data_IF_342890262368
#
_entry.id   IF_342890262368
#
_cell.length_a   1.000
_cell.length_b   1.000
_cell.length_c   1.000
_cell.angle_alpha   90.00
_cell.angle_beta   90.00
_cell.angle_gamma   90.00
#
_symmetry.space_group_name_H-M   'P 1'
#
loop_
_entity.id
_entity.type
_entity.pdbx_description
1 polymer ?
#
# COMPACT_ATOMS: atom_id res chain seq x y z
N UNK A 1 23.42 1.00 -4.94
CA UNK A 1 21.74 1.63 -4.64
C UNK A 1 21.40 1.44 -3.07
N UNK A 2 21.22 2.86 -2.56
CA UNK A 2 20.70 2.83 -1.11
C UNK A 2 19.03 2.49 -1.41
N UNK A 3 18.77 1.92 -0.22
CA UNK A 3 17.19 2.05 -0.31
C UNK A 3 16.74 2.54 0.66
N UNK A 4 15.73 3.42 0.13
CA UNK A 4 15.04 4.80 1.22
C UNK A 4 14.10 3.65 2.01
N UNK A 5 15.16 3.61 3.86
CA UNK A 5 13.81 3.14 4.17
C UNK A 5 13.14 3.96 5.26
N UNK A 6 11.68 4.00 5.18
CA UNK A 6 10.96 4.32 5.84
C UNK A 6 10.61 3.65 7.28
N UNK A 7 10.49 4.68 8.21
CA UNK A 7 9.93 3.64 9.42
C UNK A 7 8.51 4.56 10.08
N UNK A 8 7.57 3.68 10.83
CA UNK A 8 6.63 4.41 11.30
C UNK A 8 6.83 3.75 12.99
N UNK A 9 6.44 4.57 13.34
CA UNK A 9 6.47 3.89 15.11
C UNK A 9 5.03 3.92 15.43
N UNK A 10 4.25 4.01 14.89
CA UNK A 10 2.50 3.26 14.87
C UNK A 10 2.05 3.24 13.61
N UNK A 11 0.81 2.48 13.62
CA UNK A 11 -0.20 2.36 12.56
C UNK A 11 -1.52 2.46 13.63
N UNK A 12 -2.37 3.07 12.67
CA UNK A 12 -4.13 3.19 12.84
C UNK A 12 -4.50 2.39 11.95
N UNK A 13 -5.59 1.42 12.33
CA UNK A 13 -6.46 0.47 10.90
C UNK A 13 -7.99 0.45 11.44
N UNK A 14 -8.84 0.79 10.71
CA UNK A 14 -10.18 1.08 10.83
C UNK A 14 -10.94 0.17 9.62
N UNK A 15 -11.82 -0.44 9.88
CA UNK A 15 -12.52 -0.98 8.76
C UNK A 15 -13.88 -0.05 8.10
N UNK A 16 -14.36 0.20 6.79
CA UNK A 16 -14.98 0.65 6.85
C UNK A 16 -16.26 -0.13 5.93
N UNK A 17 -17.91 -0.24 5.98
CA UNK A 17 -18.71 -0.79 5.90
C UNK A 17 -18.34 -1.93 6.35
N UNK A 18 -19.47 -3.18 6.21
CA UNK A 18 -19.68 -4.42 6.17
C UNK A 18 -18.74 -5.15 6.02
N UNK A 19 -17.90 -5.84 6.76
CA UNK A 19 -17.62 -7.03 6.53
C UNK A 19 -18.03 -8.19 5.47
N UNK A 20 -17.71 -8.72 4.96
CA UNK A 20 -18.31 -9.82 4.02
C UNK A 20 -19.01 -11.26 4.50
N UNK A 21 -19.32 -11.35 6.17
CA UNK A 21 -19.42 -11.89 7.14
C UNK A 21 -20.18 -11.31 7.71
N UNK A 22 -21.25 -10.98 8.09
CA UNK A 22 -21.96 -10.56 9.21
C UNK A 22 -22.11 -10.91 10.24
N UNK A 23 -21.44 -11.36 11.32
CA UNK A 23 -22.06 -12.08 13.15
C UNK A 23 -22.85 -12.09 13.60
N UNK A 24 -24.20 -12.62 13.05
CA UNK A 24 -25.08 -12.81 14.32
C UNK A 24 -24.81 -12.90 15.43
N UNK A 25 -23.77 -13.44 15.98
CA UNK A 25 -22.69 -13.67 17.26
C UNK A 25 -22.36 -12.56 17.41
N UNK A 26 -22.19 -12.36 19.22
CA UNK A 26 -21.56 -11.38 19.60
C UNK A 26 -20.20 -11.85 20.63
N UNK A 27 -20.34 -13.11 20.10
CA UNK A 27 -18.84 -13.54 20.87
C UNK A 27 -17.54 -13.77 19.81
N UNK A 28 -17.52 -13.05 18.64
CA UNK A 28 -16.76 -12.83 17.73
C UNK A 28 -15.62 -12.07 17.95
N UNK A 29 -14.22 -11.85 18.02
CA UNK A 29 -13.31 -10.73 17.97
C UNK A 29 -12.49 -11.10 16.77
N UNK A 30 -12.37 -9.70 16.74
CA UNK A 30 -11.03 -9.65 15.00
C UNK A 30 -10.15 -9.13 15.64
N UNK A 31 -8.89 -9.44 14.75
CA UNK A 31 -7.69 -9.21 14.59
C UNK A 31 -7.20 -9.29 13.49
N UNK A 32 -6.00 -7.57 13.23
CA UNK A 32 -5.54 -7.66 11.90
C UNK A 32 -4.03 -8.13 12.10
N UNK A 33 -3.30 -8.86 10.72
CA UNK A 33 -1.89 -9.49 10.44
C UNK A 33 -1.63 -8.03 9.44
N UNK A 34 -0.52 -7.91 9.74
CA UNK A 34 0.40 -6.74 8.59
C UNK A 34 1.16 -7.65 8.24
N UNK A 35 1.59 -7.33 6.90
CA UNK A 35 2.52 -8.60 6.13
C UNK A 35 3.31 -7.59 5.72
N UNK A 36 4.93 -7.16 5.55
CA UNK A 36 5.97 -6.62 4.21
C UNK A 36 6.45 -7.40 3.64
N UNK A 37 6.47 -7.50 2.44
CA UNK A 37 7.04 -8.11 1.70
C UNK A 37 6.64 -9.80 1.71
N UNK A 38 5.48 -10.62 2.26
CA UNK A 38 4.89 -11.52 2.64
C UNK A 38 5.34 -11.35 4.48
N UNK A 39 5.96 -11.14 4.31
CA UNK A 39 7.03 -11.45 6.24
C UNK A 39 5.83 -10.61 7.25
N UNK A 40 5.47 -11.50 8.19
CA UNK A 40 4.60 -11.13 9.09
C UNK A 40 5.36 -10.06 10.00
N UNK A 41 5.09 -8.79 10.06
CA UNK A 41 5.81 -7.84 10.90
C UNK A 41 4.71 -7.44 11.84
N UNK A 42 3.32 -7.53 12.20
CA UNK A 42 2.51 -7.37 13.25
C UNK A 42 1.54 -8.16 13.22
N UNK A 43 0.98 -7.85 14.52
CA UNK A 43 -0.64 -8.61 15.10
C UNK A 43 -1.39 -7.76 15.94
N UNK A 44 -2.18 -7.64 15.51
CA UNK A 44 -3.23 -7.33 16.35
C UNK A 44 -3.96 -7.54 17.83
N UNK A 45 -4.13 -7.19 19.25
CA UNK A 45 -5.13 -7.44 20.20
C UNK A 45 -6.13 -7.59 19.39
N UNK A 46 -7.12 -8.92 19.52
CA UNK A 46 -8.36 -9.06 19.35
C UNK A 46 -9.50 -8.14 19.79
N UNK A 47 -10.05 -7.62 18.83
CA UNK A 47 -11.01 -6.54 19.53
C UNK A 47 -12.57 -7.04 19.31
N UNK A 48 -13.51 -6.60 20.65
CA UNK A 48 -14.80 -7.84 19.91
C UNK A 48 -15.82 -6.76 19.34
N UNK A 49 -16.11 -6.86 18.27
CA UNK A 49 -17.93 -6.30 18.01
C UNK A 49 -17.45 -5.14 16.52
N UNK A 50 -18.44 -4.24 16.06
CA UNK A 50 -18.42 -3.43 15.34
C UNK A 50 -18.85 -1.89 16.05
N UNK A 51 -17.89 -1.17 15.55
CA UNK A 51 -16.93 -0.81 14.68
C UNK A 51 -15.55 -1.46 14.59
N UNK A 52 -14.64 -1.88 13.66
CA UNK A 52 -13.52 -2.28 14.07
C UNK A 52 -12.36 -1.21 13.66
N UNK A 53 -11.79 -0.91 15.01
CA UNK A 53 -10.63 -0.30 14.81
C UNK A 53 -9.55 -0.87 15.72
N UNK A 54 -7.96 -0.25 15.34
CA UNK A 54 -7.31 -0.66 15.84
C UNK A 54 -5.92 0.53 15.93
N UNK A 55 -5.20 0.83 17.09
CA UNK A 55 -3.94 1.56 17.46
C UNK A 55 -3.08 0.63 17.53
N UNK A 56 -2.35 1.03 17.13
CA UNK A 56 -0.96 -0.09 17.16
C UNK A 56 0.19 0.57 17.48
N UNK A 57 1.10 0.52 18.50
CA UNK A 57 2.81 1.13 18.91
C UNK A 57 3.20 0.14 18.34
N UNK A 58 4.17 0.26 17.63
CA UNK A 58 4.33 -1.16 17.48
C UNK A 58 6.31 0.06 15.87
N UNK A 59 7.51 -0.10 16.58
CA UNK A 59 8.51 0.32 15.01
C UNK A 59 7.91 -0.21 14.03
N UNK A 60 7.81 0.17 12.81
CA UNK A 60 6.99 -0.91 11.13
C UNK A 60 8.46 -0.64 10.45
N UNK A 61 9.03 -1.17 9.71
CA UNK A 61 10.05 -0.47 8.44
C UNK A 61 9.61 -1.28 7.11
N UNK A 62 9.64 -0.53 6.77
CA UNK A 62 9.53 -0.61 5.13
C UNK A 62 10.05 0.28 3.72
N UNK A 63 10.37 -0.44 2.42
CA UNK A 63 10.61 0.78 1.49
C UNK A 63 9.33 1.47 0.75
N UNK A 64 9.07 2.39 -0.03
CA UNK A 64 8.88 2.61 -1.17
C UNK A 64 8.00 1.30 -1.98
N UNK A 65 9.39 0.32 -2.40
CA UNK A 65 8.71 -0.42 -2.95
C UNK A 65 8.18 -1.84 -2.61
N UNK A 66 8.03 -1.61 -0.96
CA UNK A 66 7.29 -2.95 -0.22
C UNK A 66 6.10 -3.58 -0.73
N UNK A 67 5.63 -4.35 -1.04
CA UNK A 67 4.44 -5.10 -0.33
C UNK A 67 3.38 -5.37 0.68
N UNK A 68 2.38 -4.26 0.92
CA UNK A 68 2.26 -3.96 2.67
C UNK A 68 0.91 -5.01 2.12
N UNK A 69 0.46 -5.70 2.95
CA UNK A 69 -0.18 -6.42 3.14
C UNK A 69 -1.16 -6.41 4.00
N UNK A 70 -2.36 -6.51 4.76
CA UNK A 70 -3.49 -7.11 5.52
C UNK A 70 -4.42 -7.52 5.98
N UNK A 71 -4.82 -8.17 6.57
CA UNK A 71 -5.24 -9.45 6.66
C UNK A 71 -5.84 -9.22 7.63
N UNK A 72 -7.27 -8.99 7.98
CA UNK A 72 -8.18 -9.20 8.71
C UNK A 72 -9.00 -10.52 8.91
N UNK A 73 -8.57 -10.89 10.26
CA UNK A 73 -9.12 -12.62 11.00
C UNK A 73 -9.93 -12.32 11.77
N UNK A 74 -10.89 -13.36 11.48
CA UNK A 74 -12.07 -13.57 12.64
C UNK A 74 -11.55 -14.97 13.01
N UNK A 75 -11.23 -14.15 15.29
CA UNK A 75 -11.28 -15.40 16.31
C UNK A 75 -12.29 -15.89 16.74
N UNK A 76 -12.80 -17.09 16.89
CA UNK A 76 -13.66 -17.67 17.75
C UNK A 76 -13.10 -17.77 19.01
N UNK A 77 -13.74 -17.42 20.17
CA UNK A 77 -13.27 -17.92 21.31
C UNK A 77 -13.04 -19.73 21.36
N UNK A 78 -14.07 -20.72 20.59
CA UNK A 78 -13.77 -21.90 21.00
C UNK A 78 -12.94 -22.82 19.98
N UNK A 79 -12.21 -21.48 19.22
CA UNK A 79 -11.59 -22.07 18.31
C UNK A 79 -9.65 -21.83 18.42
N UNK A 80 -9.20 -22.34 19.75
CA UNK A 80 -7.89 -22.57 19.87
C UNK A 80 -7.12 -23.33 18.90
N UNK A 81 -8.07 -24.58 18.53
CA UNK A 81 -7.28 -25.30 17.67
C UNK A 81 -6.96 -25.01 15.92
N UNK A 82 -7.46 -24.13 15.85
CA UNK A 82 -7.53 -23.99 14.36
C UNK A 82 -6.95 -22.59 14.07
N UNK A 83 -5.81 -22.36 12.96
CA UNK A 83 -5.75 -20.51 12.50
C UNK A 83 -7.17 -20.09 11.93
N UNK A 84 -7.40 -18.81 12.71
CA UNK A 84 -8.58 -18.46 12.09
C UNK A 84 -8.04 -17.79 10.10
N UNK A 85 -9.11 -18.55 9.55
CA UNK A 85 -9.18 -17.98 8.09
C UNK A 85 -8.87 -16.40 7.88
N UNK A 86 -8.41 -15.57 6.93
CA UNK A 86 -8.73 -14.33 6.96
C UNK A 86 -10.04 -14.13 6.14
N UNK A 87 -10.64 -13.29 6.71
CA UNK A 87 -12.04 -12.83 6.36
C UNK A 87 -12.08 -11.45 5.06
N UNK A 88 -11.42 -10.82 5.31
CA UNK A 88 -10.91 -9.58 4.19
C UNK A 88 -8.76 -9.40 4.04
N UNK A 89 -8.97 -9.58 2.73
CA UNK A 89 -7.44 -9.01 2.49
C UNK A 89 -7.32 -7.52 2.08
N UNK A 90 -6.39 -6.68 2.16
CA UNK A 90 -6.13 -5.80 1.90
C UNK A 90 -4.47 -5.70 1.32
N UNK A 91 -4.38 -4.52 -0.01
CA UNK A 91 -3.08 -4.69 -0.62
C UNK A 91 -2.45 -3.40 -1.07
N UNK A 92 -1.59 -3.17 -0.83
CA UNK A 92 -0.84 -1.83 -1.39
C UNK A 92 0.66 -2.07 -1.06
N UNK A 93 1.27 -0.80 -2.04
CA UNK A 93 2.89 -0.51 -2.09
C UNK A 93 3.00 0.63 -0.47
N UNK A 94 4.21 0.37 -0.16
CA UNK A 94 4.59 1.39 0.44
C UNK A 94 4.75 2.83 0.13
N UNK A 95 4.98 3.21 -0.84
CA UNK A 95 5.17 4.34 -1.81
C UNK A 95 3.28 4.84 -1.30
N UNK A 96 1.89 4.25 -1.08
CA UNK A 96 0.73 4.70 -1.23
C UNK A 96 0.75 5.51 0.51
N UNK A 97 1.75 5.38 1.36
CA UNK A 97 1.72 5.80 3.05
C UNK A 97 2.47 6.54 3.11
N UNK A 98 3.13 7.43 2.01
CA UNK A 98 4.41 8.07 2.29
C UNK A 98 3.39 9.72 2.76
N UNK A 99 2.26 10.21 2.41
CA UNK A 99 1.48 11.22 2.25
C UNK A 99 0.79 11.41 4.28
N UNK A 100 1.66 11.75 4.60
CA UNK A 100 1.60 11.80 6.42
C UNK A 100 0.02 12.47 6.82
N UNK A 101 -0.17 13.52 5.96
CA UNK A 101 -1.68 14.23 5.90
C UNK A 101 -2.57 13.41 5.81
N UNK A 102 -2.60 12.19 4.90
CA UNK A 102 -3.83 11.29 4.50
C UNK A 102 -3.73 9.87 5.19
N UNK A 103 -5.26 9.65 5.41
CA UNK A 103 -5.72 8.12 5.40
C UNK A 103 -5.41 7.55 4.48
N UNK A 104 -4.80 6.41 3.69
CA UNK A 104 -5.20 5.70 3.17
C UNK A 104 -6.54 4.60 2.94
N UNK A 105 -7.04 4.89 2.11
CA UNK A 105 -8.09 3.68 1.94
C UNK A 105 -7.78 2.73 0.87
N UNK A 106 -7.81 1.87 1.45
CA UNK A 106 -7.73 -0.07 0.65
C UNK A 106 -9.15 -0.76 0.44
N UNK A 107 -9.20 -0.79 -0.73
CA UNK A 107 -10.54 -1.61 -0.96
C UNK A 107 -10.12 -3.49 -0.77
N UNK A 108 -11.21 -4.15 0.07
CA UNK A 108 -11.08 -5.57 0.16
C UNK A 108 -10.49 -6.49 -1.69
N UNK A 109 -9.94 -7.57 -1.65
CA UNK A 109 -9.59 -8.19 -2.33
C UNK A 109 -11.16 -8.61 -3.04
N UNK A 110 -11.59 -9.36 -1.70
CA UNK A 110 -13.02 -9.91 -2.02
C UNK A 110 -13.96 -8.84 -1.57
N UNK A 111 -15.16 -8.93 -1.97
CA UNK A 111 -16.38 -8.56 -0.95
C UNK A 111 -16.38 -6.59 -1.17
N UNK A 112 -16.95 -6.25 -0.75
CA UNK A 112 -17.04 -4.14 -0.41
C UNK A 112 -16.92 -3.59 0.64
N UNK A 113 -15.96 -4.24 1.58
CA UNK A 113 -15.18 -3.80 2.82
C UNK A 113 -14.56 -2.96 1.73
N UNK A 114 -13.86 -1.98 2.74
CA UNK A 114 -12.87 -0.77 2.74
C UNK A 114 -12.26 -1.02 3.81
N UNK A 115 -10.45 -0.53 3.84
CA UNK A 115 -9.50 -0.46 5.16
C UNK A 115 -9.12 1.08 4.97
N UNK A 116 -9.31 1.27 6.26
CA UNK A 116 -8.56 3.17 6.17
C UNK A 116 -7.15 2.88 7.14
N UNK A 117 -6.22 2.97 6.57
CA UNK A 117 -4.76 2.82 7.46
C UNK A 117 -4.35 4.10 7.10
N UNK A 118 -3.65 4.66 8.34
CA UNK A 118 -2.36 5.15 9.01
C UNK A 118 -1.39 5.24 9.78
N UNK A 119 -0.23 4.79 8.55
CA UNK A 119 0.79 4.99 9.59
C UNK A 119 1.49 6.59 9.81
N UNK A 120 2.01 6.48 11.53
CA UNK A 120 2.76 7.55 12.03
C UNK A 120 4.03 7.14 12.19
N UNK A 121 4.64 8.34 10.37
CA UNK A 121 5.84 7.83 9.74
C UNK A 121 6.52 9.14 10.96
N UNK A 122 7.62 8.13 11.13
CA UNK A 122 8.76 8.84 12.16
C UNK A 122 9.77 9.44 10.76
N UNK A 123 10.09 10.68 11.03
CA UNK A 123 10.31 11.80 9.97
C UNK A 123 11.86 12.16 11.10
N UNK A 124 12.71 10.84 10.28
CA UNK A 124 14.08 11.56 9.90
C UNK A 124 14.09 12.77 9.67
N UNK A 125 14.62 13.56 10.16
CA UNK A 125 14.86 15.00 9.52
C UNK A 125 13.98 15.43 8.48
N UNK A 126 13.10 16.14 8.25
CA UNK A 126 12.15 16.80 6.82
C UNK A 126 13.18 16.66 5.84
N UNK A 127 14.60 17.28 6.01
CA UNK A 127 15.47 17.62 4.92
C UNK A 127 16.28 15.99 4.80
N UNK A 128 16.73 15.26 5.10
CA UNK A 128 17.05 13.86 5.26
C UNK A 128 15.59 12.98 4.28
N UNK A 129 14.75 13.34 4.67
CA UNK A 129 14.09 12.28 3.99
C UNK A 129 13.30 13.01 2.44
N UNK A 130 13.53 14.19 2.83
CA UNK A 130 13.01 14.95 1.23
C UNK A 130 14.36 14.95 0.34
N UNK A 131 15.52 14.34 0.89
CA UNK A 131 17.08 14.52 -0.09
C UNK A 131 16.62 12.65 -0.46
N UNK A 132 16.59 11.90 0.02
CA UNK A 132 16.17 10.78 -0.18
C UNK A 132 15.52 10.28 -1.35
N UNK A 133 14.29 10.53 -1.37
CA UNK A 133 12.80 10.85 -2.09
C UNK A 133 13.66 11.54 -3.34
N UNK A 134 13.94 13.16 -3.35
CA UNK A 134 14.72 13.46 -4.89
C UNK A 134 15.49 12.75 -5.31
N UNK A 135 16.83 12.24 -4.75
CA UNK A 135 17.80 11.16 -5.35
C UNK A 135 16.81 9.84 -5.76
N UNK A 136 16.13 9.72 -4.89
CA UNK A 136 15.49 8.60 -5.98
C UNK A 136 14.58 8.38 -6.88
N UNK A 137 14.11 9.66 -7.29
CA UNK A 137 13.38 10.53 -8.77
C UNK A 137 14.45 10.45 -9.62
N UNK A 138 15.31 11.09 -9.25
CA UNK A 138 16.75 11.15 -9.68
C UNK A 138 16.88 10.05 -10.54
N UNK A 139 16.96 9.19 -9.70
CA UNK A 139 17.96 8.42 -10.34
C UNK A 139 16.86 6.91 -11.43
N UNK A 140 15.64 7.13 -10.76
CA UNK A 140 14.56 7.07 -11.96
C UNK A 140 14.26 7.56 -13.03
N UNK A 141 14.54 9.10 -13.11
CA UNK A 141 14.57 9.59 -14.41
C UNK A 141 16.05 9.10 -14.95
N UNK A 142 17.41 9.28 -14.21
CA UNK A 142 18.70 8.55 -15.37
C UNK A 142 18.43 7.21 -15.98
N UNK A 143 17.64 6.59 -15.19
CA UNK A 143 17.24 5.34 -15.43
C UNK A 143 16.56 4.87 -16.91
N UNK A 144 15.49 5.62 -16.81
CA UNK A 144 14.73 6.35 -18.06
C UNK A 144 15.36 7.05 -19.31
N UNK A 145 16.19 7.62 -18.97
CA UNK A 145 17.34 8.38 -20.06
C UNK A 145 18.36 7.79 -20.47
N UNK A 146 18.76 6.48 -19.51
CA UNK A 146 19.53 5.64 -19.94
C UNK A 146 19.27 4.48 -20.89
N UNK A 147 17.87 4.12 -20.55
CA UNK A 147 16.83 3.16 -21.98
C UNK A 147 16.34 4.22 -22.93
N UNK A 148 16.37 5.21 -22.68
CA UNK A 148 15.77 6.35 -23.74
C UNK A 148 17.02 6.34 -25.16
N UNK A 149 18.40 5.76 -24.68
CA UNK A 149 19.73 6.30 -25.14
C UNK A 149 20.03 4.57 -25.94
N UNK A 150 19.35 3.98 -25.75
CA UNK A 150 19.44 2.28 -26.25
C UNK A 150 17.98 2.19 -27.50
N UNK A 151 17.58 2.96 -27.30
CA UNK A 151 16.74 2.78 -28.02
C UNK A 151 16.83 3.79 -30.00
N UNK A 152 17.96 3.91 -30.50
CA UNK A 152 18.38 4.37 -31.57
C UNK A 152 18.49 3.54 -32.80
N UNK A 153 17.74 2.21 -32.21
CA UNK A 153 18.08 1.31 -33.69
C UNK A 153 16.41 1.19 -34.51
N UNK A 154 16.73 1.95 -35.83
CA UNK A 154 16.02 1.73 -37.19
C UNK A 154 14.27 1.48 -36.85
N UNK A 155 13.54 2.64 -36.75
CA UNK A 155 12.01 2.37 -37.67
C UNK A 155 11.79 3.15 -38.47
N UNK A 156 12.84 2.94 -39.74
CA UNK A 156 11.88 2.42 -40.93
C UNK A 156 10.78 3.25 -41.29
N UNK A 157 11.24 3.58 -42.57
CA UNK A 157 10.45 4.76 -43.39
C UNK A 157 9.03 4.45 -43.37
N UNK A 158 8.28 5.18 -43.80
CA UNK A 158 7.23 5.92 -44.59
C UNK A 158 6.55 6.98 -43.72
N UNK A 159 6.54 7.85 -44.24
CA UNK A 159 6.23 9.51 -44.25
C UNK A 159 5.57 9.45 -45.66
N UNK A 160 4.57 9.30 -45.64
CA UNK A 160 3.45 9.22 -46.74
C UNK A 160 2.38 9.63 -45.62
N UNK A 161 1.52 10.44 -45.93
CA UNK A 161 0.93 11.17 -46.78
C UNK A 161 -0.12 12.81 -46.15
N UNK A 162 0.87 14.00 -46.27
CA UNK A 162 0.37 15.40 -46.17
C UNK A 162 -0.70 15.29 -47.41
N UNK A 163 -1.52 15.77 -47.18
CA UNK A 163 -2.58 16.23 -47.94
C UNK A 163 -2.27 17.73 -48.48
N UNK A 164 -2.05 17.75 -49.96
CA UNK A 164 -2.02 19.30 -50.17
C UNK A 164 -2.94 19.80 -50.38
N UNK A 165 -2.98 20.93 -49.17
CA UNK A 165 -3.86 22.09 -49.29
C UNK A 165 -3.49 22.82 -50.88
N UNK A 166 -4.67 22.98 -51.93
CA UNK A 166 -4.56 24.11 -53.24
C UNK A 166 -5.23 25.55 -52.61
N UNK A 167 -4.67 26.30 -52.70
CA UNK A 167 -4.89 27.19 -53.77
C UNK A 167 -5.61 28.61 -53.41
N UNK A 168 -5.16 29.88 -53.98
CA UNK A 168 -5.94 31.35 -54.05
C UNK A 168 -5.83 32.36 -53.17
N UNK A 169 -4.89 33.31 -53.38
CA UNK A 169 -5.11 34.36 -53.97
C UNK A 169 -3.66 34.56 -54.53
#
# INVERSE_FOLDING_TARGET
MSQIMILASSIDVRVLGDLPQPSKSRELAHLFVLKIDGIKVLESATVPGEPLGWKKQNQIQFTPSSNIEIAIHRKSHKSELRKPAPVAEYSARGMDFLDTGAEQELVAKFGTSRLVVKFNLVVESHADFMKAVDETMSQLAKVKRADGAQTATTIGANISILPAYGHVF
#
